data_IF_025608952325
#
_entry.id   IF_025608952325
#
_cell.length_a   1.000
_cell.length_b   1.000
_cell.length_c   1.000
_cell.angle_alpha   90.00
_cell.angle_beta   90.00
_cell.angle_gamma   90.00
#
_symmetry.space_group_name_H-M   'P 1'
#
loop_
_entity.id
_entity.type
_entity.pdbx_description
1 polymer ?
#
# COMPACT_ATOMS: atom_id res chain seq x y z
N UNK A 1 28.42 -29.52 -1.12
CA UNK A 1 26.94 -29.56 -1.67
C UNK A 1 25.91 -29.94 -0.48
N UNK A 2 25.75 -29.90 0.36
CA UNK A 2 24.84 -31.25 1.11
C UNK A 2 23.74 -30.11 2.36
N UNK A 3 24.88 -29.38 2.68
CA UNK A 3 24.20 -28.20 3.82
C UNK A 3 22.90 -27.53 3.98
N UNK A 4 22.80 -26.99 2.44
CA UNK A 4 21.60 -26.31 1.67
C UNK A 4 20.32 -26.54 1.86
N UNK A 5 20.77 -28.48 0.95
CA UNK A 5 19.03 -29.03 1.22
C UNK A 5 18.35 -29.30 2.44
N UNK A 6 19.32 -29.26 3.55
CA UNK A 6 18.63 -30.00 4.31
C UNK A 6 18.01 -28.69 5.69
N UNK A 7 18.78 -27.82 5.19
CA UNK A 7 17.65 -26.21 5.73
C UNK A 7 16.56 -25.88 5.12
N UNK A 8 16.26 -26.12 3.56
CA UNK A 8 14.96 -25.67 2.99
C UNK A 8 13.49 -26.75 3.81
N UNK A 9 14.21 -28.35 3.66
CA UNK A 9 13.36 -28.99 5.05
C UNK A 9 13.16 -28.68 5.98
N UNK A 10 13.66 -28.14 6.85
CA UNK A 10 13.46 -27.47 8.09
C UNK A 10 12.62 -26.55 7.91
N UNK A 11 12.50 -25.11 6.89
CA UNK A 11 11.76 -24.21 6.96
C UNK A 11 10.42 -24.42 6.87
N UNK A 12 9.92 -25.59 6.01
CA UNK A 12 8.84 -26.17 5.81
C UNK A 12 8.09 -26.81 6.94
N UNK A 13 9.01 -27.83 7.64
CA UNK A 13 8.14 -28.71 8.63
C UNK A 13 8.01 -27.95 9.84
N UNK A 14 8.86 -27.08 10.80
CA UNK A 14 8.31 -26.67 12.40
C UNK A 14 7.74 -24.43 12.23
N UNK A 15 7.52 -24.03 10.78
CA UNK A 15 6.12 -23.14 10.95
C UNK A 15 5.35 -23.15 10.11
N UNK A 16 3.96 -23.37 10.99
CA UNK A 16 2.86 -22.61 10.18
C UNK A 16 2.87 -21.32 9.82
N UNK A 17 1.89 -20.27 9.53
CA UNK A 17 1.88 -19.19 8.75
C UNK A 17 2.37 -18.21 9.32
N UNK A 18 3.39 -18.11 10.20
CA UNK A 18 4.00 -17.55 10.58
C UNK A 18 5.50 -17.00 10.09
N UNK A 19 5.67 -16.25 9.37
CA UNK A 19 6.89 -16.61 8.52
C UNK A 19 7.99 -15.84 9.15
N UNK A 20 8.69 -16.48 10.04
CA UNK A 20 9.80 -16.57 10.91
C UNK A 20 11.28 -16.57 10.48
N UNK A 21 11.68 -15.66 10.44
CA UNK A 21 12.89 -16.02 9.60
C UNK A 21 14.17 -16.64 10.05
N UNK A 22 14.71 -17.61 8.92
CA UNK A 22 16.11 -18.17 9.91
C UNK A 22 17.27 -17.43 8.71
N UNK A 23 17.93 -17.57 10.45
CA UNK A 23 19.32 -16.36 9.56
C UNK A 23 20.24 -17.69 9.78
N UNK A 24 21.52 -18.16 8.74
CA UNK A 24 22.60 -19.05 9.43
C UNK A 24 23.85 -18.15 9.67
N UNK A 25 24.64 -18.75 10.94
CA UNK A 25 26.00 -18.07 11.00
C UNK A 25 26.75 -19.47 10.90
N UNK A 26 27.90 -19.15 10.12
CA UNK A 26 28.64 -20.59 9.86
C UNK A 26 30.06 -20.80 10.71
N UNK A 27 29.86 -19.73 11.53
CA UNK A 27 30.99 -19.80 13.42
C UNK A 27 30.42 -19.05 13.56
N UNK A 28 30.73 -19.20 15.09
CA UNK A 28 30.38 -18.30 16.49
C UNK A 28 30.85 -16.97 16.58
N UNK A 29 32.12 -16.87 15.82
CA UNK A 29 32.83 -15.42 15.24
C UNK A 29 31.85 -14.90 14.62
N UNK A 30 30.85 -15.32 13.58
CA UNK A 30 30.07 -14.78 12.60
C UNK A 30 28.46 -14.79 13.01
N UNK A 31 28.45 -14.94 14.50
CA UNK A 31 26.87 -14.72 15.03
C UNK A 31 26.80 -12.76 14.59
N UNK A 32 27.78 -12.57 15.37
CA UNK A 32 27.37 -10.78 15.45
C UNK A 32 27.65 -9.64 14.54
N UNK A 33 28.67 -10.71 13.33
CA UNK A 33 28.22 -9.44 12.14
C UNK A 33 27.27 -10.13 11.06
N UNK A 34 26.24 -11.19 11.23
CA UNK A 34 25.34 -11.57 10.80
C UNK A 34 24.23 -11.01 11.32
N UNK A 35 24.22 -10.66 12.78
CA UNK A 35 22.92 -10.41 13.27
C UNK A 35 22.93 -8.42 13.03
N UNK A 36 23.98 -7.79 12.82
CA UNK A 36 24.07 -6.25 12.50
C UNK A 36 23.95 -6.58 11.07
N UNK A 37 24.53 -7.32 10.10
CA UNK A 37 24.07 -6.81 8.67
C UNK A 37 22.40 -7.36 8.53
N UNK A 38 21.65 -7.92 9.13
CA UNK A 38 20.08 -8.28 8.82
C UNK A 38 19.27 -6.89 9.86
N UNK A 39 19.89 -7.02 10.85
CA UNK A 39 19.34 -5.44 11.66
C UNK A 39 19.15 -4.30 10.64
N UNK A 40 20.49 -4.29 9.86
CA UNK A 40 20.40 -3.60 9.01
C UNK A 40 19.86 -3.18 7.61
N UNK A 41 19.96 -4.62 7.52
CA UNK A 41 18.97 -4.55 6.07
C UNK A 41 17.27 -4.91 6.76
N UNK A 42 16.87 -4.92 7.35
CA UNK A 42 15.72 -5.21 8.62
C UNK A 42 15.25 -3.77 8.26
N UNK A 43 16.09 -2.60 8.91
CA UNK A 43 15.63 -1.39 8.62
C UNK A 43 15.03 -0.62 6.85
N UNK A 44 15.99 -1.30 6.50
CA UNK A 44 15.90 -0.80 4.75
C UNK A 44 14.66 -1.61 4.16
N UNK A 45 14.88 -2.99 4.94
CA UNK A 45 13.35 -3.55 3.76
C UNK A 45 12.14 -2.67 4.44
N UNK A 46 12.16 -2.37 6.33
CA UNK A 46 11.14 -1.63 6.97
C UNK A 46 10.55 -0.30 6.07
N UNK A 47 11.43 0.37 5.68
CA UNK A 47 11.54 1.48 5.24
C UNK A 47 11.28 1.64 3.73
N UNK A 48 11.31 0.80 2.72
CA UNK A 48 11.02 0.10 1.82
C UNK A 48 9.95 -0.49 1.17
N UNK A 49 8.90 -1.23 2.18
CA UNK A 49 7.91 -1.56 2.28
C UNK A 49 6.96 -0.54 2.59
N UNK A 50 7.30 0.40 3.54
CA UNK A 50 6.68 1.84 3.82
C UNK A 50 6.30 2.24 2.44
N UNK A 51 7.16 2.59 1.32
CA UNK A 51 7.78 3.41 0.06
C UNK A 51 7.24 2.29 -0.86
N UNK A 52 6.72 1.58 -1.09
CA UNK A 52 6.29 0.32 -2.15
C UNK A 52 4.83 0.58 -2.67
N UNK A 53 3.87 1.05 -2.11
CA UNK A 53 2.68 1.72 -2.19
C UNK A 53 3.07 2.66 -2.75
N UNK A 54 3.09 3.62 -3.83
CA UNK A 54 2.48 4.58 -4.19
C UNK A 54 1.23 4.62 -3.90
N UNK A 55 0.85 5.61 -2.79
CA UNK A 55 -0.66 5.10 -2.65
C UNK A 55 -1.89 5.48 -3.67
N UNK A 56 -2.10 4.86 -4.34
CA UNK A 56 -2.61 4.77 -5.69
C UNK A 56 -3.85 5.95 -5.18
N UNK A 57 -4.18 6.18 -4.49
CA UNK A 57 -5.48 7.20 -3.66
C UNK A 57 -4.74 8.02 -4.09
N UNK A 58 -3.13 8.51 -3.29
CA UNK A 58 -2.32 9.65 -3.45
C UNK A 58 -2.28 10.06 -5.38
N UNK A 59 -1.78 9.38 -5.89
CA UNK A 59 -1.55 9.02 -7.37
C UNK A 59 -3.36 9.84 -8.41
N UNK A 60 -4.09 8.95 -7.60
CA UNK A 60 -5.67 9.74 -8.14
C UNK A 60 -6.21 11.11 -7.80
N UNK A 61 -5.51 11.46 -6.63
CA UNK A 61 -6.23 12.69 -6.03
C UNK A 61 -5.36 13.80 -6.56
N UNK A 62 -3.73 13.26 -6.91
CA UNK A 62 -2.93 14.66 -7.01
C UNK A 62 -3.50 14.55 -8.48
N UNK A 63 -3.62 13.17 -9.47
CA UNK A 63 -3.95 13.82 -11.07
C UNK A 63 -5.48 14.41 -10.99
N UNK A 64 -6.32 14.25 -9.98
CA UNK A 64 -7.61 15.24 -10.21
C UNK A 64 -7.39 16.48 -9.56
N UNK A 65 -6.27 16.89 -8.88
CA UNK A 65 -5.73 18.26 -9.00
C UNK A 65 -5.12 18.70 -9.60
N UNK A 66 -4.56 18.48 -10.58
CA UNK A 66 -3.77 18.24 -11.63
C UNK A 66 -4.30 18.64 -13.32
N UNK A 67 -5.33 17.99 -12.99
CA UNK A 67 -6.61 17.78 -13.87
C UNK A 67 -6.54 19.21 -14.57
N UNK A 68 -7.03 19.22 -15.86
CA UNK A 68 -7.34 20.84 -16.77
C UNK A 68 -9.08 21.76 -16.00
N UNK A 69 -9.72 20.60 -15.80
CA UNK A 69 -11.11 20.43 -14.74
C UNK A 69 -11.09 20.84 -13.52
N UNK A 70 -9.81 20.76 -12.60
CA UNK A 70 -9.76 20.04 -10.99
C UNK A 70 -10.67 20.02 -11.01
N UNK A 71 -11.26 18.65 -10.76
CA UNK A 71 -12.44 18.34 -10.23
C UNK A 71 -12.75 18.26 -8.53
N UNK A 72 -11.32 18.00 -8.06
CA UNK A 72 -10.82 18.56 -6.60
C UNK A 72 -10.09 19.14 -6.62
N UNK A 73 -10.50 20.17 -5.08
CA UNK A 73 -8.96 20.95 -4.54
C UNK A 73 -7.88 19.99 -3.92
N UNK A 74 -7.20 20.84 -3.70
CA UNK A 74 -5.99 20.11 -2.89
C UNK A 74 -5.86 19.70 -1.38
N UNK A 75 -6.89 20.48 -1.04
CA UNK A 75 -7.95 19.45 0.78
C UNK A 75 -8.83 18.70 0.37
N UNK A 76 -9.55 18.72 -0.65
CA UNK A 76 -10.26 17.34 -0.43
C UNK A 76 -9.83 16.13 -1.10
N UNK A 77 -8.52 16.51 -2.24
CA UNK A 77 -7.63 15.43 -2.35
C UNK A 77 -6.92 14.99 -0.80
N UNK A 78 -6.20 15.55 0.02
CA UNK A 78 -6.14 15.31 1.11
C UNK A 78 -6.66 14.07 2.39
N UNK A 79 -8.15 14.52 2.26
CA UNK A 79 -9.16 14.25 2.80
C UNK A 79 -9.24 12.48 2.30
N UNK A 80 -9.96 12.84 0.97
CA UNK A 80 -9.38 11.31 0.21
C UNK A 80 -8.64 10.10 0.48
N UNK A 81 -7.12 10.77 0.37
CA UNK A 81 -5.90 10.48 0.70
C UNK A 81 -6.15 9.68 2.43
N UNK A 82 -6.68 10.26 2.92
CA UNK A 82 -6.88 10.65 4.60
C UNK A 82 -7.70 9.20 4.86
N UNK A 83 -9.01 9.07 4.02
CA UNK A 83 -10.11 8.13 4.18
C UNK A 83 -10.01 6.58 3.47
N UNK A 84 -9.40 6.26 2.32
CA UNK A 84 -9.28 5.33 1.83
C UNK A 84 -7.81 5.27 1.21
N UNK A 85 -7.84 3.90 1.96
CA UNK A 85 -6.16 3.45 2.38
C UNK A 85 -6.08 2.52 0.91
N UNK A 86 -6.81 2.63 -0.40
CA UNK A 86 -6.69 2.01 -1.68
C UNK A 86 -7.38 2.70 -2.64
N UNK A 87 -6.87 2.52 -3.75
CA UNK A 87 -7.68 3.05 -4.94
C UNK A 87 -9.08 2.55 -5.31
N UNK A 88 -9.09 0.96 -4.79
CA UNK A 88 -10.06 -0.05 -4.93
C UNK A 88 -11.45 0.21 -4.12
N UNK A 89 -11.01 0.57 -2.96
CA UNK A 89 -12.04 1.10 -2.02
C UNK A 89 -12.55 2.52 -2.58
N UNK A 90 -11.51 3.47 -3.01
CA UNK A 90 -12.27 4.36 -3.66
C UNK A 90 -13.16 4.58 -4.60
N UNK A 91 -12.73 3.45 -5.70
CA UNK A 91 -13.97 2.79 -6.56
C UNK A 91 -14.88 2.23 -6.22
N UNK A 92 -14.43 1.48 -5.67
CA UNK A 92 -16.10 1.29 -4.86
C UNK A 92 -16.67 1.98 -3.70
N UNK A 93 -16.41 3.27 -3.39
CA UNK A 93 -17.18 4.10 -3.16
C UNK A 93 -17.64 4.84 -3.89
N UNK A 94 -17.03 5.32 -4.54
CA UNK A 94 -17.87 5.88 -6.40
C UNK A 94 -18.73 4.91 -7.08
N UNK A 95 -18.64 3.46 -6.55
CA UNK A 95 -19.72 2.52 -7.52
C UNK A 95 -20.94 2.64 -6.61
N UNK A 96 -20.72 2.48 -5.32
CA UNK A 96 -22.18 1.96 -5.08
C UNK A 96 -22.97 3.07 -3.99
N UNK A 97 -24.24 3.10 -3.97
CA UNK A 97 -25.12 3.80 -3.02
C UNK A 97 -24.88 4.39 -2.03
N UNK A 98 -24.12 3.44 -1.16
CA UNK A 98 -23.66 3.84 0.05
C UNK A 98 -22.53 4.59 0.34
N UNK A 99 -21.59 4.16 -0.66
CA UNK A 99 -19.93 4.81 -1.06
C UNK A 99 -20.61 6.17 -1.48
N UNK A 100 -20.96 6.39 -2.31
CA UNK A 100 -21.42 7.92 -2.34
C UNK A 100 -22.38 8.72 -1.59
N UNK A 101 -22.96 8.11 -0.92
CA UNK A 101 -23.21 8.50 0.03
C UNK A 101 -22.45 9.48 0.98
N UNK A 102 -21.68 8.35 1.44
CA UNK A 102 -20.13 8.73 2.39
C UNK A 102 -19.30 9.45 1.68
N UNK A 103 -18.80 9.26 0.84
CA UNK A 103 -18.38 10.89 -0.05
C UNK A 103 -18.94 11.78 -0.48
N UNK A 104 -20.69 12.34 -0.31
CA UNK A 104 -21.04 13.02 0.21
C UNK A 104 -21.37 13.88 1.39
N UNK A 105 -21.21 12.97 2.18
CA UNK A 105 -21.17 13.35 3.36
C UNK A 105 -19.63 13.85 4.04
N UNK A 106 -18.40 13.37 3.42
CA UNK A 106 -17.26 13.42 3.79
C UNK A 106 -16.87 15.17 3.11
N UNK A 107 -16.68 15.07 1.44
CA UNK A 107 -16.45 16.35 0.38
C UNK A 107 -17.55 17.06 0.34
N UNK A 108 -19.01 16.76 0.50
CA UNK A 108 -20.05 17.65 -0.04
C UNK A 108 -20.77 17.21 -0.80
N UNK A 109 -21.88 17.53 -1.12
CA UNK A 109 -22.49 16.58 -2.66
C UNK A 109 -21.87 17.41 -3.48
N UNK A 110 -21.50 18.60 -4.10
CA UNK A 110 -21.14 18.88 -5.35
C UNK A 110 -19.43 18.35 -6.02
N UNK A 111 -18.46 18.21 -4.47
CA UNK A 111 -17.17 17.71 -4.90
C UNK A 111 -17.41 16.40 -5.56
N UNK A 112 -18.58 15.72 -4.41
CA UNK A 112 -18.65 14.17 -4.70
C UNK A 112 -19.40 13.83 -6.25
N UNK A 113 -20.06 14.68 -6.91
CA UNK A 113 -20.33 14.85 -8.03
C UNK A 113 -19.59 14.57 -9.33
N UNK A 114 -18.62 15.99 -8.50
CA UNK A 114 -18.09 15.68 -9.95
C UNK A 114 -16.69 14.91 -9.68
N UNK A 115 -16.41 14.59 -8.65
CA UNK A 115 -15.74 13.08 -8.44
C UNK A 115 -16.32 11.84 -8.98
N UNK A 116 -17.64 11.80 -8.58
CA UNK A 116 -18.15 10.56 -9.78
C UNK A 116 -18.26 10.60 -11.34
N UNK A 117 -18.24 12.00 -11.70
CA UNK A 117 -18.62 11.91 -13.16
C UNK A 117 -17.04 11.69 -13.59
N UNK A 118 -16.00 12.26 -13.09
CA UNK A 118 -14.64 12.03 -13.37
C UNK A 118 -14.66 10.21 -13.64
N UNK A 119 -14.90 9.68 -12.46
CA UNK A 119 -14.73 8.49 -12.76
C UNK A 119 -15.34 7.75 -13.44
N UNK A 120 -16.68 8.72 -13.87
CA UNK A 120 -17.51 7.77 -14.82
C UNK A 120 -17.00 7.74 -16.68
N UNK A 121 -16.65 9.22 -16.82
CA UNK A 121 -16.33 9.73 -17.93
C UNK A 121 -14.91 9.45 -18.38
N UNK A 122 -13.58 9.22 -17.74
CA UNK A 122 -12.67 8.93 -17.82
C UNK A 122 -11.67 7.80 -17.97
N UNK A 123 -12.87 6.53 -17.33
CA UNK A 123 -11.87 5.43 -17.43
C UNK A 123 -12.46 4.16 -17.89
N UNK A 124 -13.53 4.26 -18.71
CA UNK A 124 -14.40 3.46 -19.63
C UNK A 124 -14.05 3.73 -21.24
N UNK A 125 -12.90 4.93 -21.58
CA UNK A 125 -12.23 5.22 -22.90
C UNK A 125 -11.05 4.22 -22.93
#
# INVERSE_FOLDING_TARGET
>A
MAIWQHFSVLQDQLLGPCPMPIILALSVESILPVLERYMKEFDVRQQTQLQKTPDLTRLVAHATTTAPMQPLSPHDADILTSHFRSLRHLEEATRTSSGRKGLTELLGPAVTKNLVDFWEDEWIA
#
